data_IF_004277538777
#
_entry.id   IF_004277538777
#
_cell.length_a   1.000
_cell.length_b   1.000
_cell.length_c   1.000
_cell.angle_alpha   90.00
_cell.angle_beta   90.00
_cell.angle_gamma   90.00
#
_symmetry.space_group_name_H-M   'P 1'
#
loop_
_entity.id
_entity.type
_entity.pdbx_description
1 polymer ?
#
# COMPACT_ATOMS: atom_id res chain seq x y z
N UNK A 1 -37.75 1.28 0.64
CA UNK A 1 -38.83 1.00 0.97
C UNK A 1 -39.52 0.85 -0.07
N UNK A 2 -40.48 -0.81 0.62
CA UNK A 2 -41.38 -2.06 -0.29
C UNK A 2 -40.57 -3.51 -0.74
N UNK A 3 -40.16 -3.81 0.43
CA UNK A 3 -39.99 -5.17 0.64
C UNK A 3 -40.58 -5.60 2.08
N UNK A 4 -41.87 -5.44 2.00
CA UNK A 4 -42.50 -5.82 3.17
C UNK A 4 -44.41 -5.65 2.79
N UNK A 5 -44.69 -7.42 2.14
CA UNK A 5 -46.10 -7.73 2.55
C UNK A 5 -45.85 -9.50 1.25
N UNK A 6 -45.84 -10.23 2.69
CA UNK A 6 -46.23 -11.66 2.10
C UNK A 6 -46.42 -12.37 3.46
N UNK A 7 -47.09 -11.95 4.56
CA UNK A 7 -47.33 -12.72 5.70
C UNK A 7 -48.35 -12.26 6.09
N UNK A 8 -49.13 -14.01 5.80
CA UNK A 8 -50.43 -14.15 6.01
C UNK A 8 -51.49 -13.94 4.77
N UNK A 9 -52.25 -15.09 4.14
CA UNK A 9 -53.59 -15.58 4.29
C UNK A 9 -53.19 -16.70 3.10
N UNK A 10 -53.77 -17.64 4.03
CA UNK A 10 -54.56 -19.33 3.35
C UNK A 10 -53.64 -20.00 2.53
N UNK A 11 -53.49 -21.34 3.65
CA UNK A 11 -53.01 -22.53 2.86
C UNK A 11 -54.57 -23.18 1.68
N UNK A 12 -53.54 -22.69 0.38
CA UNK A 12 -53.90 -23.68 -0.76
C UNK A 12 -53.57 -24.94 -1.14
N UNK A 13 -54.52 -25.99 -0.25
CA UNK A 13 -53.63 -27.10 -1.21
C UNK A 13 -53.75 -27.60 -2.53
N UNK A 14 -52.75 -26.96 -3.15
CA UNK A 14 -52.68 -27.43 -4.40
C UNK A 14 -52.56 -28.98 -4.85
N UNK A 15 -52.91 -29.78 -5.04
CA UNK A 15 -53.61 -31.22 -5.87
C UNK A 15 -51.96 -31.48 -6.57
N UNK A 16 -51.63 -32.43 -6.63
CA UNK A 16 -50.66 -33.12 -7.73
C UNK A 16 -51.26 -33.24 -8.77
N UNK A 17 -50.94 -32.70 -10.12
CA UNK A 17 -51.52 -33.04 -11.08
C UNK A 17 -51.35 -31.72 -12.10
N UNK A 18 -50.16 -31.88 -13.30
CA UNK A 18 -50.39 -31.37 -14.41
C UNK A 18 -50.21 -29.59 -14.59
N UNK A 19 -49.00 -29.29 -14.70
CA UNK A 19 -48.85 -28.08 -14.91
C UNK A 19 -47.90 -27.70 -16.69
N UNK A 20 -49.59 -26.79 -17.38
CA UNK A 20 -49.30 -26.37 -18.41
C UNK A 20 -48.68 -24.85 -17.97
N UNK A 21 -47.56 -24.42 -19.17
CA UNK A 21 -46.73 -23.58 -19.45
C UNK A 21 -45.10 -22.79 -19.75
N UNK A 22 -44.71 -24.14 -20.21
CA UNK A 22 -43.22 -23.95 -20.77
C UNK A 22 -42.85 -25.83 -20.26
N UNK A 23 -42.30 -26.31 -21.29
CA UNK A 23 -42.02 -27.89 -21.39
C UNK A 23 -41.41 -28.41 -19.97
N UNK A 24 -41.98 -28.89 -19.26
CA UNK A 24 -41.95 -29.53 -17.52
C UNK A 24 -41.23 -30.83 -18.57
N UNK A 25 -40.48 -30.97 -18.67
CA UNK A 25 -39.35 -32.14 -18.99
C UNK A 25 -38.92 -32.32 -17.22
N UNK A 26 -40.03 -32.74 -16.53
CA UNK A 26 -39.89 -33.57 -15.12
C UNK A 26 -38.95 -34.54 -14.96
N UNK A 27 -37.49 -34.04 -15.19
CA UNK A 27 -36.10 -34.82 -15.47
C UNK A 27 -36.48 -36.34 -14.86
N UNK A 28 -36.54 -36.69 -16.09
CA UNK A 28 -35.93 -38.82 -16.12
C UNK A 28 -35.14 -39.21 -14.46
N UNK A 29 -34.55 -37.98 -13.92
CA UNK A 29 -33.81 -38.24 -13.30
C UNK A 29 -34.12 -37.52 -11.66
N UNK A 30 -34.65 -38.12 -10.71
CA UNK A 30 -34.88 -38.43 -9.34
C UNK A 30 -34.11 -37.14 -8.67
N UNK A 31 -34.75 -35.59 -8.42
CA UNK A 31 -34.08 -34.78 -7.66
C UNK A 31 -33.36 -33.23 -8.44
N UNK A 32 -33.68 -33.57 -9.69
CA UNK A 32 -33.04 -32.51 -10.65
C UNK A 32 -34.11 -31.60 -11.09
N UNK A 33 -34.60 -30.38 -10.56
CA UNK A 33 -35.22 -29.32 -11.29
C UNK A 33 -34.74 -28.79 -12.68
N UNK A 34 -35.48 -28.71 -13.84
CA UNK A 34 -34.87 -27.99 -15.05
C UNK A 34 -36.28 -27.02 -15.65
N UNK A 35 -35.41 -25.94 -15.86
CA UNK A 35 -36.17 -25.32 -16.69
C UNK A 35 -35.17 -24.38 -17.83
N UNK A 36 -35.87 -24.77 -19.17
CA UNK A 36 -35.10 -24.69 -20.74
C UNK A 36 -36.55 -23.77 -20.84
N UNK A 37 -35.87 -22.27 -21.53
CA UNK A 37 -36.18 -21.14 -22.24
C UNK A 37 -36.81 -21.93 -23.42
N UNK A 38 -37.90 -21.17 -24.33
CA UNK A 38 -38.85 -21.69 -25.46
C UNK A 38 -37.95 -21.11 -26.64
N UNK A 39 -37.66 -21.51 -27.51
CA UNK A 39 -37.28 -20.59 -28.92
C UNK A 39 -38.09 -19.54 -29.40
N UNK A 40 -39.32 -19.44 -28.97
CA UNK A 40 -39.97 -18.46 -29.34
C UNK A 40 -40.01 -17.74 -28.31
N UNK A 41 -39.33 -17.58 -26.77
CA UNK A 41 -38.98 -16.54 -25.75
C UNK A 41 -37.84 -15.50 -26.77
N UNK A 42 -38.28 -13.86 -26.14
CA UNK A 42 -37.15 -13.32 -26.77
C UNK A 42 -36.06 -13.12 -25.72
N UNK A 43 -36.02 -13.64 -24.37
CA UNK A 43 -34.84 -13.54 -23.10
C UNK A 43 -35.65 -13.94 -22.08
N UNK A 44 -34.64 -14.70 -21.53
CA UNK A 44 -34.73 -15.44 -20.25
C UNK A 44 -34.74 -14.42 -18.93
N UNK A 45 -35.60 -14.16 -18.11
CA UNK A 45 -35.17 -13.55 -16.94
C UNK A 45 -36.02 -14.31 -15.77
N UNK A 46 -35.14 -14.79 -14.72
CA UNK A 46 -35.94 -15.95 -13.98
C UNK A 46 -34.98 -15.66 -12.58
N UNK A 47 -35.84 -15.85 -11.34
CA UNK A 47 -35.69 -15.68 -10.20
C UNK A 47 -35.53 -17.53 -9.51
N UNK A 48 -34.69 -17.96 -9.30
CA UNK A 48 -34.32 -19.44 -8.51
C UNK A 48 -34.75 -18.56 -7.06
N UNK A 49 -35.58 -19.30 -6.17
CA UNK A 49 -35.87 -19.10 -5.01
C UNK A 49 -35.72 -20.33 -3.72
N UNK A 50 -35.75 -20.22 -2.90
CA UNK A 50 -36.28 -20.66 -1.74
C UNK A 50 -37.56 -20.46 -0.87
N UNK A 51 -38.40 -20.95 -0.63
CA UNK A 51 -39.56 -20.09 -0.15
C UNK A 51 -40.30 -21.69 0.75
N UNK A 52 -39.87 -21.38 1.69
CA UNK A 52 -40.60 -22.35 2.99
C UNK A 52 -40.13 -24.12 2.33
N UNK A 53 -40.85 -24.80 2.09
CA UNK A 53 -40.38 -26.29 1.82
C UNK A 53 -40.44 -26.55 0.39
N UNK A 54 -40.39 -25.20 -0.29
CA UNK A 54 -40.04 -25.28 -1.73
C UNK A 54 -39.15 -24.47 -2.38
N UNK A 55 -38.40 -25.01 -3.38
CA UNK A 55 -37.92 -24.67 -4.54
C UNK A 55 -38.27 -24.38 -5.71
N UNK A 56 -38.26 -22.95 -5.73
CA UNK A 56 -39.16 -22.41 -7.11
C UNK A 56 -38.33 -21.57 -8.00
N UNK A 57 -38.56 -21.85 -9.42
CA UNK A 57 -37.83 -20.48 -10.27
C UNK A 57 -39.53 -19.95 -10.64
N UNK A 58 -39.33 -18.66 -11.07
CA UNK A 58 -39.97 -17.95 -11.23
C UNK A 58 -39.66 -16.85 -12.53
N UNK A 59 -40.67 -16.53 -13.02
CA UNK A 59 -40.25 -15.68 -14.26
C UNK A 59 -40.73 -14.38 -14.06
N UNK A 60 -39.21 -13.54 -14.33
CA UNK A 60 -39.35 -12.07 -13.56
C UNK A 60 -40.32 -10.92 -14.08
N UNK A 61 -40.89 -11.23 -15.40
CA UNK A 61 -41.79 -10.65 -16.01
C UNK A 61 -42.96 -10.87 -16.07
N UNK A 62 -43.66 -12.21 -15.82
CA UNK A 62 -45.35 -12.35 -15.29
C UNK A 62 -45.11 -12.72 -13.72
N UNK A 63 -44.32 -13.27 -12.83
CA UNK A 63 -43.92 -13.28 -12.06
C UNK A 63 -44.76 -14.65 -11.75
N UNK A 64 -44.93 -15.43 -12.31
CA UNK A 64 -45.42 -16.95 -12.72
C UNK A 64 -43.82 -18.05 -12.30
N UNK A 65 -44.50 -19.20 -11.76
CA UNK A 65 -43.51 -19.97 -11.28
C UNK A 65 -43.56 -21.17 -12.60
N UNK A 66 -42.27 -20.81 -13.18
CA UNK A 66 -42.12 -21.42 -14.04
C UNK A 66 -42.00 -22.54 -14.03
N UNK A 67 -40.77 -23.54 -12.86
CA UNK A 67 -40.47 -24.59 -12.52
C UNK A 67 -40.89 -24.46 -11.14
N UNK A 68 -40.98 -26.06 -10.40
CA UNK A 68 -40.42 -25.96 -8.81
C UNK A 68 -41.34 -27.19 -8.16
N UNK A 69 -40.70 -27.52 -6.89
CA UNK A 69 -40.84 -28.70 -6.42
C UNK A 69 -40.22 -28.56 -4.70
N UNK A 70 -40.59 -29.68 -4.33
CA UNK A 70 -40.27 -29.97 -2.72
C UNK A 70 -38.66 -29.93 -2.47
N UNK A 71 -37.83 -28.73 -1.61
CA UNK A 71 -36.83 -28.65 -1.23
C UNK A 71 -35.83 -29.87 -0.67
N UNK A 72 -36.82 -30.56 -0.12
CA UNK A 72 -36.16 -31.84 0.36
C UNK A 72 -35.57 -32.97 -0.57
N UNK A 73 -36.30 -32.86 -2.13
CA UNK A 73 -36.25 -34.05 -3.22
C UNK A 73 -35.15 -32.63 -4.06
N UNK A 74 -35.45 -31.77 -4.30
CA UNK A 74 -34.59 -31.27 -5.21
C UNK A 74 -32.96 -31.16 -4.53
N UNK A 75 -31.99 -31.82 -5.55
CA UNK A 75 -30.24 -31.13 -5.23
C UNK A 75 -29.83 -30.85 -6.23
N UNK A 76 -30.45 -30.73 -7.33
CA UNK A 76 -29.88 -29.95 -8.53
C UNK A 76 -31.01 -29.24 -9.42
N UNK A 77 -30.25 -27.88 -9.56
CA UNK A 77 -31.19 -27.28 -11.00
C UNK A 77 -30.52 -27.08 -12.32
N UNK A 78 -31.13 -26.92 -13.22
CA UNK A 78 -30.41 -26.70 -14.66
C UNK A 78 -31.13 -25.70 -15.22
N UNK A 79 -30.73 -24.22 -15.63
CA UNK A 79 -31.31 -23.11 -16.25
C UNK A 79 -30.42 -23.29 -17.28
N UNK A 80 -31.58 -22.84 -18.80
CA UNK A 80 -30.98 -22.82 -19.79
C UNK A 80 -31.61 -21.97 -20.44
N UNK A 81 -30.94 -20.84 -21.07
CA UNK A 81 -30.85 -19.27 -21.91
C UNK A 81 -31.43 -19.61 -23.07
N UNK A 82 -32.33 -18.54 -23.64
CA UNK A 82 -32.15 -18.36 -25.48
C UNK A 82 -31.16 -18.36 -26.20
N UNK A 83 -31.03 -19.42 -27.12
CA UNK A 83 -29.54 -19.41 -27.99
C UNK A 83 -30.37 -18.02 -29.07
N UNK A 84 -28.93 -17.29 -29.53
CA UNK A 84 -29.27 -16.42 -30.29
C UNK A 84 -29.06 -14.52 -29.56
N UNK A 85 -29.10 -14.12 -30.46
CA UNK A 85 -28.94 -12.60 -29.39
C UNK A 85 -29.94 -11.72 -28.28
N UNK A 86 -29.84 -12.57 -27.22
CA UNK A 86 -30.35 -12.27 -26.04
C UNK A 86 -30.34 -12.50 -25.19
N UNK A 87 -30.81 -11.77 -24.14
CA UNK A 87 -29.86 -11.50 -22.68
C UNK A 87 -30.45 -11.44 -21.85
N UNK A 88 -29.97 -13.01 -21.61
CA UNK A 88 -30.60 -14.35 -20.36
C UNK A 88 -30.30 -13.75 -19.02
N UNK A 89 -30.96 -13.53 -18.51
CA UNK A 89 -30.80 -13.39 -16.85
C UNK A 89 -31.30 -14.89 -15.84
N UNK A 90 -30.27 -14.75 -14.71
CA UNK A 90 -30.50 -15.54 -14.04
C UNK A 90 -30.27 -15.23 -13.05
N UNK A 91 -31.27 -14.83 -12.05
CA UNK A 91 -31.30 -14.57 -10.22
C UNK A 91 -31.24 -15.55 -9.43
N UNK A 92 -30.31 -16.01 -8.56
CA UNK A 92 -30.10 -16.90 -7.50
C UNK A 92 -30.32 -16.33 -6.39
N UNK A 93 -31.41 -16.51 -5.52
CA UNK A 93 -31.46 -15.96 -3.85
C UNK A 93 -31.46 -16.88 -3.15
N UNK A 94 -30.39 -16.78 -2.38
CA UNK A 94 -30.19 -17.33 -1.08
C UNK A 94 -30.80 -16.67 0.22
N UNK A 95 -32.01 -15.52 0.08
CA UNK A 95 -32.41 -15.21 1.24
C UNK A 95 -33.34 -16.07 2.06
N UNK A 96 -34.12 -17.02 1.38
CA UNK A 96 -35.13 -18.03 2.03
C UNK A 96 -33.36 -19.19 2.63
N UNK A 97 -32.42 -18.99 2.68
CA UNK A 97 -31.35 -20.24 2.94
C UNK A 97 -31.55 -20.96 1.82
N UNK A 98 -31.03 -21.16 0.73
CA UNK A 98 -31.53 -22.38 -0.73
C UNK A 98 -30.06 -23.03 -0.33
N UNK A 99 -30.52 -23.94 -0.69
CA UNK A 99 -28.90 -24.84 -0.54
C UNK A 99 -29.48 -26.06 -1.43
N UNK A 100 -28.16 -26.42 -2.38
CA UNK A 100 -28.50 -27.23 -3.57
C UNK A 100 -26.92 -28.02 -3.56
N UNK A 101 -27.00 -29.34 -3.16
CA UNK A 101 -25.94 -29.83 -2.57
C UNK A 101 -25.55 -30.51 -4.07
N UNK A 102 -26.19 -30.29 -5.06
CA UNK A 102 -25.89 -30.73 -6.39
C UNK A 102 -25.72 -30.03 -7.34
N UNK A 103 -25.75 -28.61 -7.19
CA UNK A 103 -25.41 -27.63 -7.86
C UNK A 103 -26.69 -26.99 -8.75
N UNK A 104 -26.38 -25.91 -9.04
CA UNK A 104 -26.91 -25.29 -10.12
C UNK A 104 -26.16 -25.42 -11.45
N UNK A 105 -26.75 -25.25 -12.47
CA UNK A 105 -26.06 -25.07 -14.14
C UNK A 105 -27.05 -24.49 -14.81
N UNK A 106 -26.61 -22.93 -15.17
CA UNK A 106 -26.59 -22.04 -15.93
C UNK A 106 -25.99 -22.06 -17.07
N UNK A 107 -26.58 -21.80 -18.30
CA UNK A 107 -26.36 -21.68 -19.70
C UNK A 107 -27.02 -20.31 -20.11
N UNK A 108 -26.19 -19.24 -20.61
CA UNK A 108 -26.53 -18.28 -20.60
C UNK A 108 -27.31 -18.29 -22.53
N UNK A 109 -26.45 -18.40 -23.64
CA UNK A 109 -26.77 -18.76 -24.68
C UNK A 109 -25.72 -18.74 -25.53
N UNK A 110 -25.50 -18.53 -26.76
CA UNK A 110 -24.59 -18.57 -28.09
C UNK A 110 -24.34 -16.61 -28.53
N UNK A 111 -24.92 -15.74 -27.91
CA UNK A 111 -24.86 -14.87 -27.92
C UNK A 111 -25.68 -13.62 -26.69
N UNK A 112 -25.49 -12.10 -27.49
CA UNK A 112 -26.30 -11.56 -26.16
C UNK A 112 -25.66 -11.32 -24.79
N UNK A 113 -25.92 -10.87 -24.09
CA UNK A 113 -25.48 -9.70 -22.86
C UNK A 113 -26.02 -10.70 -21.32
N UNK A 114 -25.61 -12.05 -21.36
CA UNK A 114 -25.94 -13.29 -20.32
C UNK A 114 -25.71 -12.85 -19.20
N UNK A 115 -26.62 -12.46 -18.03
CA UNK A 115 -26.35 -12.21 -16.28
C UNK A 115 -26.37 -13.56 -15.46
N UNK A 116 -25.44 -13.44 -14.87
CA UNK A 116 -25.55 -13.80 -13.30
C UNK A 116 -25.99 -13.31 -12.39
N UNK A 117 -27.31 -13.17 -11.54
CA UNK A 117 -26.96 -12.34 -10.30
C UNK A 117 -27.27 -13.36 -8.84
N UNK A 118 -26.71 -12.75 -8.18
CA UNK A 118 -26.32 -13.36 -6.68
C UNK A 118 -26.71 -12.31 -5.71
N UNK A 119 -27.78 -12.62 -4.92
CA UNK A 119 -28.54 -12.12 -4.13
C UNK A 119 -28.87 -12.36 -2.97
N UNK A 120 -29.35 -12.05 -1.57
CA UNK A 120 -29.46 -12.62 -0.24
C UNK A 120 -28.88 -13.48 0.54
N UNK A 121 -29.26 -13.67 1.88
CA UNK A 121 -28.29 -14.61 2.53
C UNK A 121 -26.94 -14.28 2.61
N UNK A 122 -26.49 -14.94 3.89
CA UNK A 122 -25.02 -14.96 4.28
C UNK A 122 -24.25 -15.72 3.96
N UNK A 123 -23.30 -15.09 3.04
CA UNK A 123 -22.86 -15.83 1.78
C UNK A 123 -21.51 -16.07 3.01
N UNK A 124 -21.25 -16.24 3.93
CA UNK A 124 -19.75 -16.36 4.55
C UNK A 124 -18.64 -16.86 3.71
N UNK A 125 -17.71 -16.14 2.70
CA UNK A 125 -16.37 -16.77 1.80
C UNK A 125 -16.89 -17.53 0.75
N UNK A 126 -17.90 -16.55 -0.39
CA UNK A 126 -18.06 -17.12 -1.88
C UNK A 126 -16.60 -17.19 -1.84
N UNK A 127 -16.91 -18.04 -3.33
CA UNK A 127 -15.60 -18.66 -3.82
C UNK A 127 -15.70 -18.18 -5.65
N UNK A 128 -15.06 -17.93 -6.35
CA UNK A 128 -15.14 -16.92 -7.88
C UNK A 128 -14.45 -17.85 -8.49
N UNK A 129 -14.50 -19.01 -9.19
CA UNK A 129 -13.53 -19.77 -9.94
C UNK A 129 -13.65 -19.93 -11.30
N UNK A 130 -13.25 -18.47 -12.36
CA UNK A 130 -13.41 -18.26 -13.50
C UNK A 130 -12.45 -19.67 -14.42
N UNK A 131 -12.84 -19.91 -15.83
CA UNK A 131 -12.27 -20.80 -16.44
C UNK A 131 -12.11 -20.59 -17.28
N UNK A 132 -12.41 -19.22 -18.45
CA UNK A 132 -12.04 -18.57 -19.28
C UNK A 132 -12.97 -17.29 -19.53
N UNK A 133 -13.51 -16.40 -19.70
CA UNK A 133 -14.22 -15.20 -20.15
C UNK A 133 -15.61 -15.61 -19.89
N UNK A 134 -16.33 -16.39 -20.43
CA UNK A 134 -17.41 -16.21 -20.32
C UNK A 134 -18.06 -17.73 -19.15
N UNK A 135 -17.37 -18.69 -18.98
CA UNK A 135 -17.43 -20.09 -18.20
C UNK A 135 -16.78 -20.10 -16.91
N UNK A 136 -17.52 -20.35 -15.68
CA UNK A 136 -16.70 -20.53 -14.56
C UNK A 136 -17.51 -21.42 -13.54
N UNK A 137 -17.08 -21.06 -12.45
CA UNK A 137 -17.79 -21.43 -11.17
C UNK A 137 -17.66 -20.83 -9.99
N UNK A 138 -19.12 -20.63 -9.47
CA UNK A 138 -19.12 -19.97 -8.28
C UNK A 138 -19.38 -21.03 -6.73
N UNK A 139 -18.66 -20.67 -5.90
CA UNK A 139 -19.11 -21.49 -4.90
C UNK A 139 -19.65 -20.28 -3.58
N UNK A 140 -21.10 -20.21 -3.31
CA UNK A 140 -21.61 -20.07 -2.26
C UNK A 140 -22.34 -20.97 -1.07
N UNK A 141 -21.77 -20.83 -0.35
CA UNK A 141 -21.90 -21.63 0.88
C UNK A 141 -22.04 -23.10 0.47
N UNK A 142 -22.82 -23.80 0.40
CA UNK A 142 -22.52 -25.35 0.04
C UNK A 142 -23.28 -26.06 -1.46
N UNK A 143 -23.71 -24.54 -2.20
CA UNK A 143 -23.88 -24.58 -3.71
C UNK A 143 -23.08 -24.14 -4.45
N UNK A 144 -22.64 -25.23 -5.42
CA UNK A 144 -21.81 -24.97 -6.58
C UNK A 144 -22.80 -24.40 -7.79
N UNK A 145 -22.05 -23.13 -8.27
CA UNK A 145 -22.87 -22.69 -9.52
C UNK A 145 -22.30 -22.39 -10.59
N UNK A 146 -22.82 -23.61 -11.31
CA UNK A 146 -21.60 -23.90 -12.69
C UNK A 146 -22.18 -22.78 -13.78
N UNK A 147 -21.39 -22.25 -14.52
CA UNK A 147 -22.02 -20.81 -15.55
C UNK A 147 -21.35 -21.32 -17.23
N UNK A 148 -21.98 -20.75 -17.82
CA UNK A 148 -21.25 -21.01 -19.35
C UNK A 148 -22.18 -19.75 -19.89
N UNK A 149 -21.04 -19.16 -20.98
CA UNK A 149 -21.69 -18.03 -21.68
C UNK A 149 -22.44 -16.73 -21.07
N UNK A 150 -21.31 -16.41 -20.22
CA UNK A 150 -22.02 -15.24 -19.37
C UNK A 150 -21.21 -13.91 -19.39
N UNK A 151 -21.98 -12.95 -19.74
CA UNK A 151 -21.20 -11.39 -19.53
C UNK A 151 -22.26 -10.49 -18.86
N UNK A 152 -22.28 -10.39 -17.96
CA UNK A 152 -21.82 -10.25 -16.73
C UNK A 152 -21.72 -11.37 -15.44
N UNK A 153 -20.86 -11.75 -14.12
CA UNK A 153 -21.41 -11.46 -12.92
C UNK A 153 -21.92 -10.89 -11.87
N UNK A 154 -23.33 -10.71 -11.28
CA UNK A 154 -23.44 -9.92 -10.52
C UNK A 154 -23.69 -10.25 -8.81
N UNK A 155 -23.06 -10.37 -7.79
CA UNK A 155 -23.43 -10.37 -6.65
C UNK A 155 -23.41 -9.25 -5.65
N UNK A 156 -24.50 -9.77 -4.72
CA UNK A 156 -25.23 -8.48 -3.98
C UNK A 156 -25.79 -9.12 -2.76
N UNK A 157 -25.30 -10.60 -2.95
CA UNK A 157 -25.16 -10.98 -1.07
C UNK A 157 -24.10 -10.01 -0.38
N UNK A 158 -24.69 -10.00 1.16
CA UNK A 158 -23.49 -9.61 2.38
C UNK A 158 -22.48 -10.77 2.91
N UNK A 159 -21.21 -10.83 2.05
CA UNK A 159 -20.27 -11.68 2.16
C UNK A 159 -19.63 -11.09 3.43
N UNK A 160 -18.84 -11.32 4.56
CA UNK A 160 -17.26 -11.35 4.82
C UNK A 160 -16.35 -11.45 4.33
N UNK A 161 -16.14 -12.13 3.35
CA UNK A 161 -14.80 -12.19 2.61
C UNK A 161 -15.36 -12.88 0.67
N UNK A 162 -14.22 -12.51 -0.14
CA UNK A 162 -14.55 -12.90 -1.31
C UNK A 162 -13.27 -13.42 -1.83
N UNK A 163 -13.47 -14.89 -2.23
CA UNK A 163 -12.26 -15.20 -2.82
C UNK A 163 -12.39 -15.35 -4.67
N UNK A 164 -11.37 -14.79 -4.95
CA UNK A 164 -11.45 -15.03 -6.86
C UNK A 164 -10.27 -15.73 -7.07
N UNK A 165 -10.14 -17.02 -7.47
CA UNK A 165 -9.03 -17.71 -8.10
C UNK A 165 -8.85 -17.40 -9.41
N UNK A 166 -8.19 -16.68 -10.37
CA UNK A 166 -7.95 -16.75 -11.60
C UNK A 166 -7.44 -17.98 -12.54
N UNK A 167 -7.97 -17.66 -13.61
CA UNK A 167 -7.47 -19.46 -14.26
C UNK A 167 -5.98 -19.21 -14.12
N UNK A 168 -5.54 -20.61 -14.82
CA UNK A 168 -3.69 -20.68 -14.66
C UNK A 168 -3.31 -20.11 -15.84
N UNK A 169 -2.34 -19.26 -16.01
CA UNK A 169 -1.62 -18.81 -17.19
C UNK A 169 -1.27 -17.59 -17.12
N UNK A 170 -0.58 -16.73 -18.12
CA UNK A 170 -0.60 -15.69 -17.95
C UNK A 170 -2.12 -14.47 -18.10
N UNK A 171 -2.68 -14.18 -16.48
CA UNK A 171 -3.87 -13.33 -16.88
C UNK A 171 -3.55 -11.60 -15.88
N UNK A 172 -3.97 -10.93 -17.15
CA UNK A 172 -4.77 -9.76 -16.48
C UNK A 172 -5.67 -9.44 -16.39
N UNK A 173 -5.72 -8.69 -15.00
CA UNK A 173 -7.18 -7.98 -14.46
C UNK A 173 -6.80 -6.71 -13.59
N UNK A 174 -8.05 -5.79 -13.46
CA UNK A 174 -7.93 -4.62 -13.08
C UNK A 174 -9.34 -4.50 -12.26
N UNK A 175 -8.78 -4.21 -10.94
CA UNK A 175 -10.24 -3.66 -10.21
C UNK A 175 -10.40 -2.33 -10.17
N UNK A 176 -11.61 -2.43 -11.27
CA UNK A 176 -12.18 -1.19 -11.77
C UNK A 176 -13.85 -0.42 -10.90
N UNK A 177 -13.92 0.90 -10.29
CA UNK A 177 -15.17 1.50 -10.21
C UNK A 177 -16.02 2.05 -11.29
N UNK A 178 -17.00 0.86 -11.37
CA UNK A 178 -17.95 1.67 -12.55
C UNK A 178 -19.27 1.75 -12.00
N UNK A 179 -19.25 2.54 -10.75
CA UNK A 179 -20.66 3.19 -10.41
C UNK A 179 -20.94 3.18 -9.44
N UNK A 180 -19.95 2.91 -8.19
CA UNK A 180 -19.82 2.61 -6.82
C UNK A 180 -19.92 1.13 -6.44
N UNK A 181 -19.61 0.17 -7.57
CA UNK A 181 -19.38 -1.47 -7.48
C UNK A 181 -17.70 -1.34 -7.71
N UNK A 182 -17.44 -2.12 -7.28
CA UNK A 182 -15.64 -2.64 -7.37
C UNK A 182 -16.09 -3.86 -8.49
N UNK A 183 -15.64 -3.14 -9.73
CA UNK A 183 -15.77 -4.84 -10.46
C UNK A 183 -14.25 -4.89 -11.18
N UNK A 184 -13.99 -6.34 -10.54
CA UNK A 184 -12.67 -7.01 -11.53
C UNK A 184 -12.97 -7.34 -13.33
N UNK A 185 -12.52 -6.42 -13.98
CA UNK A 185 -12.25 -6.98 -15.20
C UNK A 185 -10.74 -7.15 -16.01
N UNK A 186 -11.13 -7.95 -17.02
CA UNK A 186 -9.82 -8.40 -17.61
C UNK A 186 -9.38 -6.96 -18.67
N UNK A 187 -7.84 -6.90 -18.20
CA UNK A 187 -6.97 -6.27 -19.01
C UNK A 187 -6.52 -6.49 -20.14
N UNK A 188 -6.44 -8.02 -20.39
CA UNK A 188 -6.12 -8.54 -21.74
C UNK A 188 -7.31 -8.89 -22.89
N UNK A 189 -8.91 -8.96 -21.95
CA UNK A 189 -9.96 -8.79 -22.87
C UNK A 189 -10.11 -9.80 -23.17
N UNK A 190 -9.18 -11.32 -22.78
CA UNK A 190 -9.74 -12.72 -23.28
C UNK A 190 -9.61 -13.92 -21.88
N UNK A 191 -9.63 -13.28 -20.68
CA UNK A 191 -9.44 -14.20 -19.81
C UNK A 191 -10.51 -14.22 -18.62
N UNK A 192 -10.91 -13.15 -18.41
CA UNK A 192 -12.17 -12.77 -17.29
C UNK A 192 -13.10 -11.80 -17.82
N UNK A 193 -14.43 -11.96 -17.38
CA UNK A 193 -15.17 -11.23 -17.49
C UNK A 193 -15.33 -10.03 -16.41
N UNK A 194 -16.26 -9.22 -16.57
CA UNK A 194 -16.72 -8.37 -15.20
C UNK A 194 -17.02 -8.80 -14.20
N UNK A 195 -16.91 -9.29 -13.32
CA UNK A 195 -17.42 -9.35 -11.53
C UNK A 195 -17.61 -8.44 -10.81
N UNK A 196 -18.73 -7.85 -11.02
CA UNK A 196 -19.35 -7.35 -10.04
C UNK A 196 -19.76 -7.63 -8.48
N UNK A 197 -19.19 -6.61 -7.82
CA UNK A 197 -19.74 -7.10 -6.05
C UNK A 197 -19.96 -5.70 -5.01
N UNK A 198 -21.28 -5.83 -4.65
CA UNK A 198 -21.98 -4.95 -3.78
C UNK A 198 -22.08 -5.83 -2.54
N UNK A 199 -21.29 -4.55 -1.40
CA UNK A 199 -21.12 -4.95 -0.36
C UNK A 199 -20.26 -5.51 0.35
N UNK A 200 -18.90 -5.28 0.90
CA UNK A 200 -17.76 -5.08 0.89
C UNK A 200 -16.73 -5.53 2.07
N UNK A 201 -17.02 -6.45 2.19
CA UNK A 201 -15.77 -7.25 3.43
C UNK A 201 -14.66 -7.45 3.44
N UNK A 202 -13.93 -8.43 2.83
CA UNK A 202 -11.99 -8.44 2.29
C UNK A 202 -12.40 -9.06 1.02
N UNK A 203 -10.97 -9.00 0.10
CA UNK A 203 -11.16 -8.98 -1.05
C UNK A 203 -9.88 -10.31 -1.27
N UNK A 204 -9.53 -11.39 -1.81
CA UNK A 204 -8.72 -12.10 -2.03
C UNK A 204 -8.54 -12.28 -3.24
N UNK A 205 -7.36 -12.26 -3.92
CA UNK A 205 -7.21 -12.47 -5.55
C UNK A 205 -6.34 -13.32 -5.46
N UNK A 206 -6.65 -14.80 -6.14
CA UNK A 206 -5.31 -15.71 -6.04
C UNK A 206 -5.04 -15.90 -7.50
N UNK A 207 -4.21 -15.08 -7.80
CA UNK A 207 -3.75 -15.35 -9.35
C UNK A 207 -3.06 -16.36 -9.99
N UNK A 208 -3.68 -17.48 -9.29
CA UNK A 208 -3.20 -18.62 -10.44
C UNK A 208 -1.68 -18.93 -10.63
N UNK A 209 -1.23 -19.76 -11.28
CA UNK A 209 0.04 -19.81 -11.87
C UNK A 209 0.71 -19.55 -13.47
N UNK A 210 1.48 -18.46 -13.52
CA UNK A 210 1.74 -18.12 -14.69
C UNK A 210 2.99 -16.67 -13.98
N UNK A 211 2.38 -15.63 -14.95
CA UNK A 211 3.43 -14.32 -14.86
C UNK A 211 2.10 -13.22 -14.92
N UNK A 212 1.42 -12.77 -13.80
CA UNK A 212 0.29 -12.81 -13.55
C UNK A 212 -0.06 -10.79 -13.74
N UNK A 213 -0.92 -10.24 -13.52
CA UNK A 213 -0.60 -8.44 -13.54
C UNK A 213 -2.52 -7.89 -12.95
N UNK A 214 -2.04 -7.93 -11.56
CA UNK A 214 -3.48 -7.23 -11.02
C UNK A 214 -3.14 -5.64 -11.27
N UNK A 215 -3.95 -4.71 -11.32
CA UNK A 215 -4.40 -3.37 -11.58
C UNK A 215 -5.09 -3.13 -10.35
N UNK A 216 -5.18 -2.20 -9.22
CA UNK A 216 -6.16 -1.84 -8.28
C UNK A 216 -5.81 -0.20 -9.33
N UNK A 217 -7.13 0.41 -9.56
CA UNK A 217 -7.41 1.76 -9.88
C UNK A 217 -7.52 2.72 -8.75
N UNK A 218 -7.60 3.72 -8.95
CA UNK A 218 -7.28 4.99 -8.22
C UNK A 218 -8.45 5.41 -7.26
N UNK A 219 -9.47 5.24 -8.64
CA UNK A 219 -11.11 5.30 -7.80
C UNK A 219 -11.90 4.21 -7.18
N UNK A 220 -11.12 2.92 -7.47
CA UNK A 220 -11.39 1.56 -6.56
C UNK A 220 -11.06 2.17 -4.52
N UNK A 221 -10.37 2.63 -4.52
CA UNK A 221 -9.41 3.18 -3.11
C UNK A 221 -10.73 3.84 -2.36
N UNK A 222 -11.70 4.89 -2.95
CA UNK A 222 -12.54 5.67 -2.24
C UNK A 222 -13.63 4.34 -1.29
N UNK A 223 -14.01 3.35 -2.48
CA UNK A 223 -14.40 2.31 -2.11
C UNK A 223 -14.34 1.09 -1.76
N UNK A 224 -13.27 0.95 -1.36
CA UNK A 224 -12.09 -0.18 -0.90
C UNK A 224 -11.66 0.46 0.69
N UNK A 225 -11.96 1.57 1.35
CA UNK A 225 -11.52 2.13 2.49
C UNK A 225 -12.18 1.30 3.42
N UNK A 226 -10.91 0.80 4.14
CA UNK A 226 -11.15 -0.47 5.05
C UNK A 226 -11.28 -1.72 4.90
N UNK A 227 -11.42 -1.90 3.47
CA UNK A 227 -11.84 -3.50 3.01
C UNK A 227 -10.38 -3.73 2.62
N UNK A 228 -10.09 -5.08 3.53
CA UNK A 228 -8.47 -5.54 3.11
C UNK A 228 -8.65 -6.35 1.58
N UNK A 229 -7.85 -5.91 0.52
CA UNK A 229 -7.40 -6.66 -0.36
C UNK A 229 -5.92 -7.37 -0.43
N UNK A 230 -6.46 -8.78 -0.40
CA UNK A 230 -5.00 -9.43 -0.62
C UNK A 230 -4.55 -10.31 -1.88
N UNK A 231 -3.42 -10.12 -2.98
CA UNK A 231 -3.05 -10.79 -3.81
C UNK A 231 -2.40 -11.62 -3.54
N UNK A 232 -2.59 -12.88 -3.85
CA UNK A 232 -1.33 -13.97 -3.63
C UNK A 232 -0.81 -14.29 -5.28
N UNK A 233 0.22 -15.12 -5.52
CA UNK A 233 0.66 -15.66 -6.56
C UNK A 233 1.26 -16.52 -6.35
N UNK A 234 1.29 -17.89 -7.28
CA UNK A 234 1.88 -19.30 -7.58
C UNK A 234 3.02 -19.05 -8.22
N UNK A 235 3.03 -18.00 -9.51
CA UNK A 235 4.08 -18.31 -10.49
C UNK A 235 5.23 -17.49 -10.56
N UNK A 236 6.16 -17.55 -11.23
CA UNK A 236 7.36 -17.05 -11.45
C UNK A 236 7.73 -15.39 -11.03
N UNK A 237 6.54 -15.00 -11.71
CA UNK A 237 6.87 -13.05 -11.44
C UNK A 237 5.42 -12.88 -11.92
N UNK A 238 4.41 -12.38 -10.68
CA UNK A 238 3.41 -11.95 -10.60
C UNK A 238 3.80 -10.56 -10.24
N UNK A 239 2.95 -9.29 -10.70
CA UNK A 239 2.80 -8.36 -10.50
C UNK A 239 1.68 -7.49 -10.09
N UNK A 240 1.53 -7.06 -9.16
CA UNK A 240 0.61 -5.98 -8.59
C UNK A 240 0.57 -4.92 -9.28
N UNK A 241 0.10 -4.07 -9.59
CA UNK A 241 -0.06 -2.96 -10.29
C UNK A 241 -1.32 -1.72 -9.29
N UNK A 242 -1.03 -0.88 -8.41
CA UNK A 242 -1.53 0.39 -7.95
C UNK A 242 -1.73 0.86 -8.71
N UNK A 243 -2.29 1.87 -9.35
CA UNK A 243 -2.65 3.02 -9.55
C UNK A 243 -3.24 3.95 -9.27
N UNK A 244 -2.30 5.12 -8.37
CA UNK A 244 -2.83 5.96 -7.64
C UNK A 244 -2.97 7.61 -8.50
N UNK A 245 -2.89 7.59 -10.09
CA UNK A 245 -3.78 8.78 -10.61
C UNK A 245 -4.78 9.62 -9.93
N UNK A 246 -4.89 10.68 -9.42
CA UNK A 246 -5.64 11.60 -8.99
C UNK A 246 -6.23 10.93 -7.58
N UNK A 247 -5.68 9.95 -7.10
CA UNK A 247 -5.74 9.93 -5.64
C UNK A 247 -5.22 11.32 -4.64
N UNK A 248 -6.41 11.67 -4.08
CA UNK A 248 -6.13 13.26 -2.57
C UNK A 248 -5.19 12.65 -1.86
N UNK A 249 -5.17 11.36 -0.91
CA UNK A 249 -4.66 11.05 0.33
C UNK A 249 -4.69 9.52 0.48
N UNK A 250 -3.47 8.54 -0.11
CA UNK A 250 -3.41 7.16 0.19
C UNK A 250 -2.51 7.13 1.51
N UNK A 251 -3.12 6.30 2.49
CA UNK A 251 -2.81 5.25 3.39
C UNK A 251 -3.08 4.26 3.19
N UNK A 252 -1.59 3.52 3.02
CA UNK A 252 -2.26 2.55 2.14
C UNK A 252 -1.60 0.92 3.53
N UNK A 253 -2.60 0.35 3.79
CA UNK A 253 -2.24 -0.99 4.72
C UNK A 253 -2.28 -2.19 3.57
N UNK A 254 -0.90 -2.45 3.00
CA UNK A 254 -0.90 -3.38 2.13
C UNK A 254 0.59 -4.07 2.42
N UNK A 255 -0.37 -5.34 3.54
CA UNK A 255 0.53 -6.89 3.93
C UNK A 255 0.92 -7.49 3.18
N UNK A 256 2.33 -7.82 2.60
CA UNK A 256 2.21 -9.05 1.96
C UNK A 256 2.80 -10.36 2.86
N UNK A 257 2.82 -11.64 2.32
CA UNK A 257 2.38 -12.40 3.63
C UNK A 257 3.00 -13.77 3.16
N UNK A 258 3.58 -13.94 1.54
CA UNK A 258 4.49 -14.58 0.69
C UNK A 258 5.28 -13.94 -0.27
N UNK A 259 6.62 -14.16 0.17
CA UNK A 259 8.04 -14.56 -0.57
C UNK A 259 7.81 -14.73 -2.15
N UNK A 260 7.31 -13.91 -2.99
CA UNK A 260 8.24 -13.95 -4.42
C UNK A 260 6.66 -12.87 -5.18
N UNK A 261 7.14 -11.58 -5.30
CA UNK A 261 6.80 -10.28 -6.03
C UNK A 261 7.95 -9.22 -7.26
N UNK A 262 8.52 -9.56 -8.19
CA UNK A 262 8.67 -8.61 -8.89
C UNK A 262 8.16 -7.31 -9.82
N UNK A 263 8.69 -6.26 -9.73
CA UNK A 263 7.45 -5.06 -9.93
C UNK A 263 7.26 -5.00 -11.16
N UNK A 264 6.40 -3.71 -11.25
CA UNK A 264 6.86 -2.48 -11.29
C UNK A 264 5.46 -1.47 -11.35
N UNK A 265 5.38 -0.60 -10.42
CA UNK A 265 4.55 0.90 -9.85
C UNK A 265 4.21 1.93 -10.84
N UNK A 266 3.30 2.63 -11.07
CA UNK A 266 3.66 3.97 -11.98
C UNK A 266 2.61 4.91 -10.97
N UNK A 267 3.40 6.05 -10.49
CA UNK A 267 2.82 7.46 -10.38
C UNK A 267 3.40 8.70 -11.14
N UNK A 268 2.81 9.74 -11.42
CA UNK A 268 2.73 10.64 -12.44
C UNK A 268 4.12 11.38 -12.73
N UNK A 269 4.77 11.34 -14.27
CA UNK A 269 5.67 11.99 -14.63
C UNK A 269 7.50 11.79 -14.31
N UNK A 270 7.37 10.99 -13.38
CA UNK A 270 8.78 10.47 -13.04
C UNK A 270 8.53 8.53 -13.52
N UNK A 271 9.75 8.32 -14.38
CA UNK A 271 9.84 7.18 -14.91
C UNK A 271 10.73 6.15 -13.95
N UNK A 272 10.58 4.87 -13.47
CA UNK A 272 11.85 3.79 -12.75
C UNK A 272 11.89 4.21 -11.48
N UNK A 273 11.72 3.21 -10.14
CA UNK A 273 11.92 3.48 -9.09
C UNK A 273 12.33 1.79 -8.38
N UNK A 274 13.00 1.48 -8.27
CA UNK A 274 13.51 -0.02 -7.72
C UNK A 274 12.98 -0.59 -6.45
N UNK A 275 12.87 -1.84 -5.90
CA UNK A 275 12.43 -1.89 -4.73
C UNK A 275 13.52 -1.51 -2.94
N UNK A 276 14.52 -0.44 -3.77
CA UNK A 276 15.61 0.23 -2.75
C UNK A 276 14.96 1.32 -2.30
N UNK A 277 13.85 1.90 -3.65
CA UNK A 277 12.70 2.91 -3.55
C UNK A 277 11.48 3.32 -2.27
N UNK A 278 11.24 1.86 -2.04
CA UNK A 278 10.16 1.51 -0.91
C UNK A 278 10.32 2.14 0.46
N UNK A 279 11.56 1.90 0.69
CA UNK A 279 12.03 2.70 2.37
C UNK A 279 11.85 4.53 2.05
N UNK A 280 11.24 5.05 0.85
CA UNK A 280 11.22 6.18 0.52
C UNK A 280 9.87 6.97 0.58
N UNK A 281 8.94 6.17 1.09
CA UNK A 281 7.82 6.62 1.19
C UNK A 281 7.25 7.01 2.58
N UNK A 282 8.36 6.96 3.71
CA UNK A 282 8.65 7.51 4.95
C UNK A 282 9.67 7.49 5.49
N UNK A 283 11.24 8.23 4.52
CA UNK A 283 12.53 8.01 5.03
C UNK A 283 12.82 8.64 6.24
N UNK A 284 13.98 7.58 6.79
CA UNK A 284 14.41 8.49 8.45
C UNK A 284 14.96 10.16 7.76
N UNK A 285 15.07 11.02 8.27
CA UNK A 285 15.44 12.15 8.56
C UNK A 285 16.29 12.73 9.01
N UNK A 286 17.46 12.36 8.67
CA UNK A 286 19.00 12.86 9.38
C UNK A 286 19.22 14.32 10.00
N UNK A 287 19.13 14.69 10.40
CA UNK A 287 19.77 16.37 10.66
C UNK A 287 21.18 16.31 11.56
N UNK A 288 22.31 16.88 10.98
CA UNK A 288 23.63 16.88 12.18
C UNK A 288 23.64 17.84 12.55
N UNK A 289 24.01 18.59 14.04
CA UNK A 289 24.02 19.68 14.71
C UNK A 289 25.41 19.39 15.64
N UNK A 290 26.51 20.44 15.30
CA UNK A 290 27.55 20.80 15.66
C UNK A 290 27.66 21.76 16.75
N UNK A 291 27.96 21.98 17.80
CA UNK A 291 28.25 23.17 18.59
C UNK A 291 29.37 23.31 19.62
N UNK A 292 30.49 24.28 19.77
CA UNK A 292 31.15 24.73 20.86
C UNK A 292 31.46 25.14 21.22
N UNK A 293 32.06 25.98 22.84
CA UNK A 293 32.30 27.06 22.89
C UNK A 293 32.74 28.65 21.74
N UNK A 294 32.40 29.62 22.46
CA UNK A 294 32.24 30.77 21.26
C UNK A 294 33.76 31.22 21.46
N UNK A 295 34.41 30.67 22.33
CA UNK A 295 35.74 31.10 22.57
C UNK A 295 36.67 30.38 23.67
N UNK A 296 38.07 29.93 22.95
CA UNK A 296 39.03 28.41 23.91
C UNK A 296 40.39 29.57 24.06
N UNK A 297 40.99 29.05 25.38
CA UNK A 297 42.57 29.59 25.53
C UNK A 297 43.24 28.96 24.82
N UNK A 298 44.50 28.89 24.69
CA UNK A 298 45.64 28.29 23.92
C UNK A 298 45.79 27.64 25.06
N UNK A 299 45.88 26.26 24.22
CA UNK A 299 46.62 24.81 25.13
C UNK A 299 45.28 24.45 26.16
N UNK A 300 44.22 24.62 26.22
CA UNK A 300 42.68 24.57 26.77
C UNK A 300 42.39 23.03 25.78
N UNK A 301 41.57 22.47 27.01
CA UNK A 301 40.76 21.65 26.20
C UNK A 301 39.39 21.92 25.49
N UNK A 302 39.13 22.12 24.02
CA UNK A 302 38.20 22.14 23.61
C UNK A 302 36.98 21.57 23.47
N UNK A 303 35.81 21.08 23.76
CA UNK A 303 34.78 20.50 23.62
C UNK A 303 33.29 20.96 22.69
N UNK A 304 33.35 19.86 21.67
CA UNK A 304 32.13 19.93 20.87
C UNK A 304 30.84 18.86 21.35
N UNK A 305 30.19 19.62 20.98
CA UNK A 305 29.01 18.80 21.06
C UNK A 305 28.21 17.94 19.72
N UNK A 306 28.17 17.01 19.21
CA UNK A 306 27.72 16.25 17.76
C UNK A 306 26.45 16.45 18.08
N UNK A 307 25.17 16.35 17.61
CA UNK A 307 23.98 16.01 17.76
C UNK A 307 23.32 15.45 16.50
N UNK A 308 22.59 14.22 16.49
CA UNK A 308 21.98 13.80 15.34
C UNK A 308 20.69 13.52 15.40
N UNK A 309 19.92 13.50 14.53
CA UNK A 309 18.21 13.68 15.21
C UNK A 309 18.09 13.20 13.74
N UNK A 310 16.91 12.37 14.09
CA UNK A 310 16.06 11.68 13.32
C UNK A 310 14.57 11.96 13.15
N UNK A 311 14.39 13.21 12.55
CA UNK A 311 12.99 13.75 12.98
C UNK A 311 12.28 12.90 11.75
N UNK A 312 12.29 11.60 10.79
CA UNK A 312 11.75 10.72 10.18
C UNK A 312 10.55 10.05 10.58
N UNK A 313 9.94 9.19 10.47
CA UNK A 313 8.40 8.92 10.95
C UNK A 313 8.89 7.19 10.93
N UNK A 314 10.58 6.71 9.80
CA UNK A 314 10.87 6.04 10.07
C UNK A 314 12.29 5.90 10.78
N UNK A 315 12.83 4.47 11.35
CA UNK A 315 14.04 4.80 12.21
C UNK A 315 15.28 4.44 11.21
N UNK A 316 16.13 5.11 11.88
CA UNK A 316 17.61 5.34 10.81
C UNK A 316 18.45 4.13 11.49
N UNK A 317 19.01 3.29 10.15
CA UNK A 317 19.72 2.13 10.86
C UNK A 317 21.24 2.20 9.67
N UNK A 318 22.19 1.68 10.76
CA UNK A 318 23.73 2.24 10.32
C UNK A 318 23.86 3.22 9.98
N UNK A 319 24.01 4.41 11.25
CA UNK A 319 24.07 5.66 11.34
C UNK A 319 25.57 5.79 11.26
N UNK A 320 26.25 6.94 10.97
CA UNK A 320 27.54 6.87 10.87
C UNK A 320 27.85 7.98 11.41
N UNK A 321 29.01 8.93 11.70
CA UNK A 321 29.20 10.35 11.75
C UNK A 321 30.94 10.38 11.41
N UNK A 322 30.95 11.06 10.62
CA UNK A 322 32.63 11.44 9.98
C UNK A 322 32.95 13.06 10.90
N UNK A 323 34.10 13.41 11.63
CA UNK A 323 34.54 14.28 11.70
C UNK A 323 36.39 14.39 11.87
N UNK A 324 36.72 14.93 10.87
CA UNK A 324 38.05 14.97 10.56
C UNK A 324 38.52 16.17 11.73
N UNK A 325 39.82 15.82 12.62
CA UNK A 325 40.35 16.57 13.34
C UNK A 325 41.11 17.33 12.91
N UNK A 326 40.61 18.69 13.10
CA UNK A 326 41.22 20.13 12.45
C UNK A 326 42.46 20.25 12.63
N UNK A 327 43.12 20.75 11.90
CA UNK A 327 44.27 21.11 11.59
C UNK A 327 44.67 22.28 13.42
N UNK A 328 45.95 22.33 13.79
CA UNK A 328 46.42 22.63 15.27
C UNK A 328 45.38 22.38 16.42
N UNK A 329 44.85 20.90 15.82
CA UNK A 329 44.49 20.50 17.37
C UNK A 329 44.96 19.31 17.25
N UNK A 330 44.25 18.10 18.82
CA UNK A 330 45.22 16.69 18.93
C UNK A 330 43.78 16.08 19.49
N UNK A 331 43.20 15.14 19.02
CA UNK A 331 42.27 14.49 19.46
C UNK A 331 42.64 13.67 21.09
N UNK A 332 41.74 14.51 22.25
CA UNK A 332 41.90 14.03 23.64
C UNK A 332 40.75 12.69 23.51
N UNK A 333 39.39 12.80 23.32
CA UNK A 333 38.67 11.88 23.42
C UNK A 333 37.34 12.00 22.57
N UNK A 334 36.52 11.05 21.99
CA UNK A 334 35.25 10.77 21.39
C UNK A 334 34.73 9.62 22.07
N UNK A 335 33.39 10.82 22.50
CA UNK A 335 32.43 10.03 23.58
C UNK A 335 30.60 9.95 23.11
N UNK A 336 30.36 8.93 22.34
CA UNK A 336 29.03 8.96 21.85
C UNK A 336 28.01 8.37 22.90
N UNK A 337 26.86 8.69 22.52
CA UNK A 337 25.71 8.33 23.95
C UNK A 337 25.40 6.88 23.70
N UNK A 338 25.66 6.33 22.19
CA UNK A 338 25.16 4.79 22.15
C UNK A 338 26.29 4.71 20.68
N UNK A 339 26.47 3.33 20.49
CA UNK A 339 27.30 2.98 19.79
C UNK A 339 28.88 2.92 20.11
N UNK A 340 29.67 3.47 19.00
CA UNK A 340 31.57 3.52 19.55
C UNK A 340 32.12 4.22 18.20
N UNK A 341 33.05 4.86 19.14
CA UNK A 341 33.91 6.06 17.97
C UNK A 341 35.57 5.42 17.86
N UNK A 342 35.87 5.49 17.03
CA UNK A 342 37.64 5.80 16.72
C UNK A 342 37.98 6.50 15.59
N UNK A 343 39.49 6.58 15.62
CA UNK A 343 40.51 6.53 14.91
C UNK A 343 40.81 7.90 15.28
N UNK A 344 42.03 8.37 14.44
CA UNK A 344 42.84 9.74 15.54
C UNK A 344 43.11 10.55 14.52
N UNK A 345 43.17 10.82 13.09
CA UNK A 345 42.98 11.86 12.24
C UNK A 345 41.81 12.55 11.70
N UNK A 346 40.49 11.25 11.50
CA UNK A 346 39.63 11.56 11.53
C UNK A 346 38.47 10.48 12.40
N UNK A 347 37.95 11.12 13.39
CA UNK A 347 37.01 10.33 13.98
C UNK A 347 35.55 9.59 13.58
N UNK A 348 35.61 8.46 13.73
CA UNK A 348 34.41 8.15 13.03
C UNK A 348 33.58 6.96 13.95
N UNK A 349 32.42 7.61 14.29
CA UNK A 349 31.51 7.24 14.56
C UNK A 349 30.71 6.33 14.49
N UNK A 350 30.40 4.92 15.19
CA UNK A 350 29.23 4.01 14.73
C UNK A 350 28.20 4.15 15.27
N UNK A 351 27.10 4.56 15.25
CA UNK A 351 26.12 4.98 16.04
C UNK A 351 24.84 4.05 16.01
N UNK A 352 24.99 3.38 14.65
CA UNK A 352 23.82 2.38 14.95
C UNK A 352 22.31 2.24 14.22
N UNK A 353 21.49 1.98 15.11
CA UNK A 353 20.07 2.52 15.14
C UNK A 353 19.76 3.52 15.72
N UNK A 354 19.07 4.57 15.06
CA UNK A 354 18.43 5.58 15.60
C UNK A 354 17.12 5.41 15.74
N UNK A 355 15.87 5.41 16.59
CA UNK A 355 14.54 5.28 15.80
C UNK A 355 13.69 6.12 15.98
N UNK A 356 12.36 6.33 15.37
CA UNK A 356 11.54 7.59 14.77
C UNK A 356 11.76 8.78 15.83
N UNK A 357 12.05 9.75 15.52
CA UNK A 357 12.04 11.03 16.42
C UNK A 357 13.16 10.48 17.77
N UNK A 358 13.90 10.10 17.56
CA UNK A 358 14.95 9.86 18.74
C UNK A 358 16.20 10.73 17.86
N UNK A 359 17.21 10.77 18.91
CA UNK A 359 18.46 11.06 18.64
C UNK A 359 19.65 10.53 19.25
N UNK A 360 20.74 10.75 19.08
CA UNK A 360 22.52 10.77 19.51
C UNK A 360 23.39 11.44 19.80
N UNK A 361 24.15 11.09 20.68
CA UNK A 361 25.03 12.16 20.72
C UNK A 361 26.52 12.57 20.95
N UNK A 362 27.38 13.31 20.15
CA UNK A 362 28.91 12.96 20.41
C UNK A 362 29.32 14.03 21.26
N UNK A 363 30.24 13.33 22.37
CA UNK A 363 31.26 14.33 23.16
C UNK A 363 32.56 14.64 22.04
N UNK A 364 33.23 15.49 22.13
CA UNK A 364 34.70 15.51 21.03
C UNK A 364 35.16 16.27 21.93
N UNK A 365 36.43 15.94 22.72
CA UNK A 365 37.66 16.90 23.21
C UNK A 365 38.41 16.74 22.35
N UNK A 366 38.71 17.65 21.90
CA UNK A 366 40.12 18.25 21.43
C UNK A 366 41.10 19.12 22.28
N UNK A 367 42.83 19.28 22.04
CA UNK A 367 43.64 20.02 22.59
C UNK A 367 43.78 20.99 21.40
N UNK A 368 43.94 22.39 21.88
CA UNK A 368 44.09 23.26 20.91
C UNK A 368 45.20 24.25 20.80
N UNK A 369 46.33 23.35 20.16
CA UNK A 369 47.84 24.42 19.61
C UNK A 369 47.41 25.50 19.35
N UNK A 370 47.38 26.00 18.28
CA UNK A 370 47.44 27.31 17.36
C UNK A 370 46.14 27.78 16.65
N UNK A 371 46.36 28.87 16.76
CA UNK A 371 45.27 29.63 15.36
C UNK A 371 43.69 29.15 15.32
N UNK A 372 42.66 29.91 14.41
CA UNK A 372 41.22 29.60 14.73
C UNK A 372 41.06 28.34 14.09
N UNK A 373 40.00 27.36 15.24
CA UNK A 373 39.73 25.99 15.05
C UNK A 373 38.02 26.50 14.20
N UNK A 374 38.02 25.17 12.95
CA UNK A 374 36.98 25.40 12.58
C UNK A 374 36.82 23.89 12.41
N UNK A 375 35.45 23.20 12.51
CA UNK A 375 35.41 21.87 12.55
C UNK A 375 34.19 21.66 11.72
N UNK A 376 34.05 20.69 11.23
CA UNK A 376 33.13 20.19 10.40
C UNK A 376 32.73 18.41 10.70
N UNK A 377 31.49 18.46 11.23
CA UNK A 377 31.20 16.83 11.18
C UNK A 377 30.28 16.54 9.78
N UNK A 378 30.33 15.55 9.54
CA UNK A 378 29.18 14.55 8.53
C UNK A 378 28.37 13.89 8.94
N UNK A 379 26.97 13.32 8.53
CA UNK A 379 26.59 12.16 8.68
C UNK A 379 26.24 11.34 7.53
N UNK A 380 26.27 9.60 7.76
CA UNK A 380 25.52 9.01 6.76
C UNK A 380 24.92 7.92 7.83
N UNK A 381 24.10 7.17 6.73
CA UNK A 381 23.23 6.09 7.25
C UNK A 381 22.94 5.00 6.18
N UNK A 382 22.58 4.07 6.43
CA UNK A 382 23.14 3.02 5.62
C UNK A 382 21.49 2.57 5.43
N UNK A 383 20.03 3.79 5.38
CA UNK A 383 18.99 3.84 5.35
C UNK A 383 19.28 5.01 4.56
N UNK A 384 18.13 5.22 3.10
CA UNK A 384 18.13 6.10 2.78
C UNK A 384 17.20 7.37 3.48
N UNK A 385 18.01 8.31 3.22
CA UNK A 385 17.42 9.68 3.94
C UNK A 385 16.91 10.25 2.39
N UNK A 386 15.89 11.20 2.33
CA UNK A 386 15.21 12.14 1.32
C UNK A 386 14.96 13.27 1.74
N UNK A 387 15.18 13.66 2.68
CA UNK A 387 15.20 14.96 3.52
C UNK A 387 15.99 15.83 2.53
N UNK A 388 16.15 16.44 1.07
CA UNK A 388 17.28 16.98 0.67
C UNK A 388 17.40 18.49 1.64
N UNK A 389 16.27 18.86 2.45
CA UNK A 389 16.89 20.36 3.01
C UNK A 389 17.17 20.08 4.63
N UNK A 390 17.73 18.84 5.36
CA UNK A 390 18.34 18.33 6.30
C UNK A 390 19.78 18.66 6.28
N UNK A 391 20.22 19.16 7.33
CA UNK A 391 22.13 19.06 7.28
C UNK A 391 22.61 18.10 7.50
N UNK A 392 23.62 17.52 6.15
CA UNK A 392 23.54 16.14 6.53
C UNK A 392 25.41 16.33 6.71
N UNK A 393 25.93 17.87 7.13
CA UNK A 393 26.80 18.52 7.37
C UNK A 393 26.44 19.75 8.37
N UNK A 394 27.80 19.49 9.55
CA UNK A 394 28.05 20.97 10.15
C UNK A 394 28.76 21.94 11.07
N UNK A 395 29.15 22.96 10.63
CA UNK A 395 30.33 23.45 10.96
C UNK A 395 29.83 24.53 12.28
N UNK A 396 31.25 24.33 13.29
CA UNK A 396 31.49 25.32 14.46
C UNK A 396 32.60 25.90 13.84
N UNK A 397 32.66 27.46 14.41
CA UNK A 397 33.83 27.64 14.44
C UNK A 397 34.39 28.52 15.74
N UNK A 398 35.16 28.16 16.55
CA UNK A 398 36.10 28.57 17.71
C UNK A 398 37.14 29.49 17.53
N UNK A 399 36.76 30.94 18.17
CA UNK A 399 37.84 31.80 18.74
C UNK A 399 39.07 31.16 19.43
N UNK A 400 40.29 31.18 19.64
CA UNK A 400 41.05 31.46 20.25
C UNK A 400 41.29 32.59 20.60
N UNK A 401 40.69 32.75 22.08
CA UNK A 401 41.23 33.59 23.42
C UNK A 401 43.12 33.89 23.88
N UNK A 402 43.91 34.72 23.25
CA UNK A 402 44.96 34.85 23.57
C UNK A 402 45.32 34.75 25.33
N UNK A 403 45.84 34.01 25.79
CA UNK A 403 45.95 34.07 27.51
C UNK A 403 46.64 34.69 27.35
N UNK A 404 46.82 36.01 27.80
CA UNK A 404 48.11 36.95 27.82
C UNK A 404 48.34 36.69 29.57
N UNK A 405 50.18 36.47 29.26
CA UNK A 405 50.58 36.22 30.32
C UNK A 405 50.32 36.74 31.50
N UNK A 406 49.76 36.47 33.21
CA UNK A 406 49.45 37.31 34.48
C UNK A 406 51.09 38.17 34.62
N UNK A 407 50.61 38.92 34.22
CA UNK A 407 52.20 39.88 34.31
C UNK A 407 52.54 40.61 33.53
N UNK A 408 51.87 41.25 32.50
CA UNK A 408 52.18 42.49 31.06
C UNK A 408 51.23 43.28 31.36
N UNK A 409 51.70 44.13 32.82
CA UNK A 409 51.26 45.70 32.49
C UNK A 409 51.11 46.68 31.27
N UNK A 410 49.92 47.30 30.80
CA UNK A 410 49.61 47.53 29.51
C UNK A 410 50.84 48.88 29.76
N UNK A 411 51.70 48.40 28.26
CA UNK A 411 52.67 49.65 28.35
C UNK A 411 51.94 51.21 28.10
N UNK A 412 52.48 51.81 29.48
CA UNK A 412 52.09 53.44 29.41
C UNK A 412 51.51 53.76 28.23
N UNK A 413 50.34 53.73 27.15
CA UNK A 413 50.29 54.95 26.02
C UNK A 413 50.92 56.29 26.39
N UNK A 414 52.22 56.85 25.48
CA UNK A 414 52.69 57.81 25.32
C UNK A 414 51.56 58.74 25.08
N UNK A 415 51.27 60.01 25.71
CA UNK A 415 50.59 60.81 26.03
C UNK A 415 50.82 61.79 24.18
N UNK A 416 49.98 62.09 23.05
CA UNK A 416 50.55 62.25 21.41
C UNK A 416 51.50 63.28 21.85
N UNK A 417 51.89 64.13 23.06
CA UNK A 417 52.76 64.73 22.58
C UNK A 417 54.38 63.52 22.84
N UNK A 418 54.45 62.97 23.40
CA UNK A 418 55.20 61.58 23.55
C UNK A 418 55.22 61.31 22.32
N UNK A 419 54.51 60.62 21.54
CA UNK A 419 54.63 60.18 20.95
C UNK A 419 55.36 61.07 19.08
N UNK A 420 55.14 62.23 19.74
CA UNK A 420 55.60 63.36 18.97
C UNK A 420 56.75 63.69 19.10
N UNK A 421 57.74 63.64 20.48
CA UNK A 421 58.91 63.64 20.60
C UNK A 421 59.54 62.14 20.55
N UNK A 422 59.17 60.98 20.63
CA UNK A 422 59.93 59.86 19.87
C UNK A 422 59.81 59.92 18.70
N UNK A 423 58.91 60.10 17.65
CA UNK A 423 59.16 60.11 16.36
C UNK A 423 60.06 61.10 15.81
N UNK A 424 60.61 62.88 16.30
CA UNK A 424 61.67 63.66 16.48
C UNK A 424 63.11 62.62 17.10
N UNK A 425 63.14 62.08 17.66
CA UNK A 425 63.82 61.47 18.15
C UNK A 425 64.37 60.56 17.25
N UNK A 426 63.51 59.50 16.63
CA UNK A 426 63.66 58.42 15.59
C UNK A 426 63.95 59.33 14.24
N UNK A 427 63.70 60.19 13.73
CA UNK A 427 64.02 60.59 12.76
C UNK A 427 65.26 61.50 12.32
N UNK A 428 66.18 61.50 13.52
CA UNK A 428 67.56 61.72 13.83
C UNK A 428 68.30 60.60 13.55
N UNK A 429 67.79 59.25 13.57
CA UNK A 429 68.62 57.58 13.34
C UNK A 429 67.75 57.26 12.40
N UNK A 430 68.43 57.31 10.75
CA UNK A 430 68.24 56.70 9.43
C UNK A 430 68.62 55.51 9.98
N UNK A 431 67.72 54.44 10.10
CA UNK A 431 67.80 52.59 9.57
C UNK A 431 66.49 51.99 10.17
N UNK A 432 65.87 51.08 9.13
CA UNK A 432 65.59 49.78 9.94
C UNK A 432 64.36 49.37 9.88
N UNK A 433 63.15 49.50 8.89
CA UNK A 433 62.38 47.85 8.42
C UNK A 433 62.15 47.08 9.86
N UNK A 434 60.64 47.00 9.43
CA UNK A 434 59.41 45.42 10.43
C UNK A 434 59.73 45.61 11.49
N UNK A 435 58.04 46.42 11.46
CA UNK A 435 57.35 46.14 12.60
C UNK A 435 56.17 46.06 11.61
N UNK A 436 55.93 44.59 11.45
CA UNK A 436 54.63 43.99 11.53
C UNK A 436 54.56 42.73 12.25
N UNK A 437 53.47 43.03 13.28
CA UNK A 437 52.86 41.96 14.46
C UNK A 437 53.41 42.32 15.39
N UNK A 438 52.21 42.73 16.44
CA UNK A 438 51.74 42.32 17.25
C UNK A 438 50.48 42.70 17.75
N UNK A 439 49.59 43.12 17.78
CA UNK A 439 48.44 43.82 18.57
C UNK A 439 48.05 42.48 19.29
N UNK A 440 48.08 42.79 20.66
CA UNK A 440 47.23 42.01 21.19
C UNK A 440 45.92 42.87 21.34
#
# INVERSE_FOLDING_TARGET
MWFALLAASTAVAFAAADWHGANLEGSATPGVLRYVASPATKETRVTLVRQAERILIIDDFTHEIVAGGRADRIKRVIVRGVDGDHNDTLTVDFSGGLSLPGGIDFDGGTAGFDTLRIVGGNTKDSRYSPTNRSDGVVEVGATEIRYRNLEPVIDTAPALSYTINLPSGTVGASLQDNGGQAELVSTSGTSFENLTFANKGSVTINAGGGADTITLAANVWADLTGVPVTVNGSGSSNTLIVDLTGATSPSLPVTNTSGNLSGTWTFGNRPNLTFSDIQSLNPASLSVSKTGPASVALGSSLTYTITVNNAGPNPAAGVTVTDPVPPNTTLVSAAPSQGSCGGTATVSCSLGLIGSGGSATIALVLSVNSGAVVNTAAVTAGTTDTNATNSSTSTAAVNISAVCPPGVTPVPALPTWGLVVLAVLLAGYGAISRWRAMRC
#
